data_IF_624952119167
#
_entry.id   IF_624952119167
#
_cell.length_a   1.000
_cell.length_b   1.000
_cell.length_c   1.000
_cell.angle_alpha   90.00
_cell.angle_beta   90.00
_cell.angle_gamma   90.00
#
_symmetry.space_group_name_H-M   'P 1'
#
loop_
_entity.id
_entity.type
_entity.pdbx_description
1 polymer ?
#
# COMPACT_ATOMS: atom_id res chain seq x y z
N UNK A 1 15.52 14.41 -5.37
CA UNK A 1 14.36 13.33 -5.40
C UNK A 1 14.28 12.09 -4.69
N UNK A 2 13.65 11.97 -3.66
CA UNK A 2 13.83 10.32 -3.83
C UNK A 2 12.50 9.54 -4.98
N UNK A 3 13.94 8.31 -5.36
CA UNK A 3 12.48 7.89 -6.36
C UNK A 3 12.48 6.43 -5.92
N UNK A 4 10.90 6.37 -5.98
CA UNK A 4 10.20 5.22 -5.14
C UNK A 4 10.86 3.98 -5.49
N UNK A 5 10.95 2.56 -5.05
CA UNK A 5 11.50 1.47 -5.47
C UNK A 5 11.06 0.63 -4.71
N UNK A 6 10.45 -1.03 -4.93
CA UNK A 6 10.03 -1.91 -4.12
C UNK A 6 11.25 -1.64 -2.80
N UNK A 7 10.31 -1.94 -1.60
CA UNK A 7 10.44 -1.92 -0.16
C UNK A 7 10.83 -3.47 0.43
N UNK A 8 12.10 -3.49 1.09
CA UNK A 8 11.99 -4.86 1.96
C UNK A 8 11.99 -4.31 3.30
N UNK A 9 12.71 -2.97 3.61
CA UNK A 9 12.95 -2.67 4.67
C UNK A 9 11.90 -1.00 5.16
N UNK A 10 10.59 -1.83 6.24
CA UNK A 10 10.38 -0.43 6.66
C UNK A 10 9.18 -0.64 7.63
N UNK A 11 8.90 0.83 8.42
CA UNK A 11 8.25 0.53 9.58
C UNK A 11 6.81 0.93 9.83
N UNK A 12 6.24 -0.04 10.77
CA UNK A 12 4.33 0.33 10.88
C UNK A 12 4.31 0.89 11.78
N UNK A 13 3.74 2.51 11.87
CA UNK A 13 3.12 3.18 13.40
C UNK A 13 2.25 2.14 13.71
N UNK A 14 1.69 2.57 14.72
CA UNK A 14 0.28 1.83 16.12
C UNK A 14 -0.77 2.27 14.88
N UNK A 15 -0.89 3.52 14.74
CA UNK A 15 -2.17 3.90 14.05
C UNK A 15 -2.26 3.40 12.46
N UNK A 16 -1.00 2.61 11.63
CA UNK A 16 -1.34 1.96 10.50
C UNK A 16 -1.53 0.79 10.73
N UNK A 17 -0.57 0.18 12.03
CA UNK A 17 -1.33 -0.86 12.47
C UNK A 17 -2.70 -0.91 12.41
N UNK A 18 -3.24 -0.49 13.26
CA UNK A 18 -4.70 -0.37 13.58
C UNK A 18 -5.29 -0.38 12.22
N UNK A 19 -5.58 0.31 11.50
CA UNK A 19 -6.02 -0.06 9.95
C UNK A 19 -5.93 -0.80 9.31
N UNK A 20 -4.86 -1.53 9.35
CA UNK A 20 -4.08 -3.11 8.58
C UNK A 20 -5.52 -3.79 9.31
N UNK A 21 -5.09 -3.93 10.68
CA UNK A 21 -6.28 -4.99 11.31
C UNK A 21 -7.81 -4.38 11.06
N UNK A 22 -8.53 -3.35 11.12
CA UNK A 22 -9.32 -3.11 10.96
C UNK A 22 -10.25 -3.29 9.23
N UNK A 23 -9.15 -2.92 8.77
CA UNK A 23 -9.33 -3.60 7.09
C UNK A 23 -8.99 -4.84 6.25
N UNK A 24 -8.60 -5.73 7.13
CA UNK A 24 -8.34 -7.27 7.07
C UNK A 24 -7.20 -7.39 6.14
N UNK A 25 -6.20 -6.31 5.86
CA UNK A 25 -4.95 -6.75 5.04
C UNK A 25 -4.08 -7.00 6.49
N UNK A 26 -3.87 -8.89 5.69
CA UNK A 26 -2.40 -9.10 6.68
C UNK A 26 -1.37 -8.18 6.20
N UNK A 27 -0.13 -8.45 7.19
CA UNK A 27 1.11 -8.07 7.06
C UNK A 27 1.85 -8.57 5.64
N UNK A 28 1.44 -10.03 6.10
CA UNK A 28 2.13 -10.88 4.60
C UNK A 28 1.48 -10.23 2.91
N UNK A 29 0.19 -9.69 3.06
CA UNK A 29 -0.62 -8.93 1.98
C UNK A 29 0.41 -7.83 1.77
N UNK A 30 0.67 -6.94 3.06
CA UNK A 30 1.08 -5.46 3.12
C UNK A 30 3.07 -5.88 2.72
N UNK A 31 3.40 -7.32 2.91
CA UNK A 31 5.37 -6.98 2.41
C UNK A 31 5.00 -7.38 1.17
N UNK A 32 4.20 -8.53 0.56
CA UNK A 32 4.27 -8.82 -1.17
C UNK A 32 4.00 -7.25 -2.10
N UNK A 33 2.82 -6.34 -1.01
CA UNK A 33 2.67 -5.61 -2.40
C UNK A 33 3.98 -4.35 -2.26
N UNK A 34 4.57 -4.19 -0.86
CA UNK A 34 5.74 -3.13 -0.92
C UNK A 34 7.06 -3.73 -1.69
N UNK A 35 7.28 -5.13 -1.48
CA UNK A 35 7.97 -5.98 -2.42
C UNK A 35 8.12 -5.91 -3.72
N UNK A 36 6.81 -6.09 -4.36
CA UNK A 36 6.99 -6.03 -5.61
C UNK A 36 5.38 -5.03 -6.14
N UNK A 37 5.03 -4.11 -5.82
CA UNK A 37 4.33 -3.09 -6.25
C UNK A 37 3.76 -3.36 -7.75
N UNK A 38 2.76 -3.16 -8.06
CA UNK A 38 2.05 -2.80 -9.39
C UNK A 38 2.43 -1.62 -10.06
N UNK A 39 2.03 -1.00 -9.29
CA UNK A 39 2.39 0.72 -9.42
C UNK A 39 2.96 1.42 -7.95
N UNK A 40 3.41 2.47 -7.82
CA UNK A 40 4.00 3.36 -7.41
C UNK A 40 3.70 4.72 -7.93
N UNK A 41 3.03 5.39 -7.03
CA UNK A 41 2.75 6.73 -7.55
C UNK A 41 2.95 7.67 -6.72
N UNK A 42 3.18 9.01 -7.06
CA UNK A 42 2.84 9.82 -5.99
C UNK A 42 1.90 10.68 -5.70
N UNK A 43 2.06 11.04 -4.44
CA UNK A 43 0.19 11.60 -4.26
C UNK A 43 0.71 13.19 -4.15
N UNK A 44 -0.40 14.38 -4.13
CA UNK A 44 -0.25 15.67 -3.94
C UNK A 44 0.00 15.97 -2.71
N UNK A 45 0.70 15.25 -1.88
CA UNK A 45 1.27 15.80 -0.50
C UNK A 45 3.10 14.97 -0.52
N UNK A 46 3.31 14.74 -1.64
CA UNK A 46 4.25 14.00 -1.57
C UNK A 46 4.67 12.93 -0.69
N UNK A 47 3.68 12.10 -0.55
CA UNK A 47 3.86 10.96 -0.10
C UNK A 47 3.61 9.85 -1.65
N UNK A 48 4.69 8.53 -0.88
CA UNK A 48 4.26 7.56 -2.41
C UNK A 48 3.27 6.19 -1.79
N UNK A 49 2.68 5.92 -2.65
CA UNK A 49 1.51 5.10 -2.53
C UNK A 49 1.72 3.86 -3.82
N UNK A 50 1.90 2.87 -2.72
CA UNK A 50 2.21 1.43 -4.03
C UNK A 50 0.82 0.75 -3.64
N UNK A 51 0.51 0.25 -4.68
CA UNK A 51 -0.86 -0.17 -5.11
C UNK A 51 -1.14 -1.61 -5.38
N UNK A 52 -1.56 -2.74 -5.87
CA UNK A 52 -1.50 -3.55 -6.08
C UNK A 52 -3.25 -4.07 -6.48
N UNK A 53 -3.37 -4.44 -7.72
CA UNK A 53 -4.75 -5.45 -8.12
C UNK A 53 -4.55 -6.75 -7.44
N UNK A 54 -5.71 -7.02 -6.37
CA UNK A 54 -5.73 -8.15 -5.82
C UNK A 54 -7.13 -9.08 -6.18
N UNK A 55 -7.54 -10.19 -6.43
CA UNK A 55 -8.72 -11.28 -6.29
C UNK A 55 -9.04 -11.81 -5.31
N UNK A 56 -10.68 -11.63 -4.53
CA UNK A 56 -10.79 -12.34 -3.51
C UNK A 56 -11.06 -13.97 -4.05
N UNK A 57 -10.51 -14.33 -3.21
CA UNK A 57 -10.39 -16.15 -3.53
C UNK A 57 -12.37 -16.53 -4.19
N UNK A 58 -12.86 -15.81 -3.33
CA UNK A 58 -14.07 -16.40 -3.21
C UNK A 58 -15.35 -16.03 -4.22
N UNK A 59 -14.39 -15.23 -5.22
CA UNK A 59 -15.29 -14.11 -6.09
C UNK A 59 -14.59 -14.25 -7.13
N UNK A 60 -13.41 -14.28 -7.09
CA UNK A 60 -12.81 -13.72 -8.78
C UNK A 60 -12.64 -12.05 -8.44
N UNK A 61 -13.63 -11.24 -7.99
CA UNK A 61 -13.42 -10.01 -8.05
C UNK A 61 -12.01 -9.35 -7.68
N UNK A 62 -11.83 -8.35 -8.64
CA UNK A 62 -10.56 -7.33 -8.30
C UNK A 62 -11.03 -6.80 -7.39
N UNK A 63 -10.03 -6.28 -6.66
CA UNK A 63 -9.33 -5.38 -6.17
C UNK A 63 -9.00 -4.53 -5.67
N UNK A 64 -8.21 -3.34 -5.45
CA UNK A 64 -6.99 -2.76 -4.69
C UNK A 64 -6.98 -2.38 -3.56
N UNK A 65 -5.43 -2.82 -3.40
CA UNK A 65 -4.81 -2.40 -1.99
C UNK A 65 -3.75 -1.14 -2.31
N UNK A 66 -4.17 -0.33 -1.17
CA UNK A 66 -3.41 0.98 -1.41
C UNK A 66 -2.84 1.30 -0.13
N UNK A 67 -1.39 1.59 -0.34
CA UNK A 67 -0.55 1.77 0.71
C UNK A 67 0.46 3.02 0.60
N UNK A 68 -0.30 3.92 2.03
CA UNK A 68 0.39 4.89 1.84
C UNK A 68 1.66 5.17 2.60
N UNK A 69 3.04 5.42 1.93
CA UNK A 69 4.45 5.69 2.54
C UNK A 69 4.93 6.51 2.48
N UNK A 70 5.59 7.01 3.52
CA UNK A 70 6.55 8.27 4.10
C UNK A 70 7.53 7.72 3.49
N UNK A 71 8.24 8.10 2.16
CA UNK A 71 9.74 8.10 2.49
C UNK A 71 10.71 8.98 2.62
N UNK A 72 10.75 10.23 3.48
CA UNK A 72 11.66 11.03 4.18
C UNK A 72 12.03 10.62 5.29
N UNK A 73 11.21 9.38 5.61
CA UNK A 73 11.35 8.69 7.16
C UNK A 73 12.62 7.56 7.00
N UNK A 74 13.56 7.44 7.81
CA UNK A 74 14.29 5.98 7.94
C UNK A 74 14.29 5.43 9.20
N UNK A 75 13.70 3.99 8.54
CA UNK A 75 13.02 3.45 7.60
C UNK A 75 11.69 4.18 7.00
N UNK A 76 11.47 3.59 6.00
CA UNK A 76 10.26 4.37 5.54
C UNK A 76 9.06 3.90 6.38
N UNK A 77 8.25 4.81 6.48
CA UNK A 77 7.15 4.50 6.88
C UNK A 77 5.38 4.43 6.08
N UNK A 78 4.90 3.46 6.67
CA UNK A 78 4.26 3.05 6.57
C UNK A 78 2.55 3.98 7.44
N UNK A 79 2.14 4.82 6.35
CA UNK A 79 1.25 6.16 6.82
C UNK A 79 -0.31 5.36 7.15
N UNK A 80 -0.97 4.64 6.06
CA UNK A 80 -2.06 4.10 6.19
C UNK A 80 -2.10 3.06 5.00
N UNK A 81 -2.99 2.09 5.33
CA UNK A 81 -3.24 1.26 3.86
C UNK A 81 -4.58 0.45 4.10
N UNK A 82 -5.30 0.74 2.95
CA UNK A 82 -6.89 0.23 2.86
C UNK A 82 -7.26 -0.47 1.61
N UNK A 83 -8.05 -1.35 0.97
CA UNK A 83 -8.52 -1.92 0.35
C UNK A 83 -9.92 -0.48 -0.48
N UNK A 84 -9.50 -1.27 -2.01
CA UNK A 84 -11.28 -0.15 -2.67
C UNK A 84 -11.72 -1.14 -3.72
N UNK A 85 -12.61 -1.35 -3.98
CA UNK A 85 -12.91 -1.92 -5.68
C UNK A 85 -13.14 -1.13 -6.69
N UNK A 86 -12.75 0.14 -6.20
CA UNK A 86 -13.08 1.23 -7.58
C UNK A 86 -11.68 2.07 -8.04
N UNK A 87 -11.07 0.21 -9.03
CA UNK A 87 -9.93 0.18 -9.34
C UNK A 87 -9.85 1.30 -10.19
N UNK A 88 -10.93 1.72 -11.03
CA UNK A 88 -10.59 2.18 -13.02
C UNK A 88 -10.66 4.28 -11.89
N UNK A 89 -10.97 4.27 -10.50
CA UNK A 89 -10.68 5.94 -10.17
C UNK A 89 -9.24 5.59 -9.74
N UNK A 90 -8.66 4.86 -9.61
CA UNK A 90 -6.93 4.60 -8.75
C UNK A 90 -6.19 4.00 -9.34
N UNK A 91 -5.95 3.30 -10.68
CA UNK A 91 -5.58 2.75 -11.34
C UNK A 91 -4.85 3.96 -12.47
N UNK A 92 -3.73 4.20 -12.89
CA UNK A 92 -2.58 4.57 -13.73
C UNK A 92 -2.33 4.25 -14.65
#
# INVERSE_FOLDING_TARGET
>A
MLKPKPLEEYRIKPHALFQLRRRQISEVALRHLLQSPDQIIEDRNGRYIYQSKMRFKDSGKEYLIRVVMDLTSDPAEVVTAYQTSNIKKYWR
#
